data_IF_282079334440
#
_entry.id   IF_282079334440
#
_cell.length_a   1.000
_cell.length_b   1.000
_cell.length_c   1.000
_cell.angle_alpha   90.00
_cell.angle_beta   90.00
_cell.angle_gamma   90.00
#
_symmetry.space_group_name_H-M   'P 1'
#
loop_
_entity.id
_entity.type
_entity.pdbx_description
1 polymer ?
#
# COMPACT_ATOMS: atom_id res chain seq x y z
N UNK A 1 37.98 31.29 -0.47
CA UNK A 1 37.58 31.55 -1.35
C UNK A 1 37.01 29.75 -1.70
N UNK A 2 36.07 28.92 -0.71
CA UNK A 2 35.99 27.78 -1.60
C UNK A 2 34.81 27.83 -3.29
N UNK A 3 35.63 27.01 -4.37
CA UNK A 3 35.47 26.75 -5.57
C UNK A 3 33.58 25.97 -5.47
N UNK A 4 32.89 26.85 -5.92
CA UNK A 4 31.75 25.75 -6.36
C UNK A 4 32.14 24.68 -6.67
N UNK A 5 31.58 23.52 -5.95
CA UNK A 5 31.56 22.12 -6.27
C UNK A 5 30.21 21.84 -7.25
N UNK A 6 30.55 21.61 -9.17
CA UNK A 6 30.03 21.37 -9.26
C UNK A 6 28.29 19.96 -8.82
N UNK A 7 27.11 20.68 -9.06
CA UNK A 7 26.28 19.90 -9.02
C UNK A 7 26.15 18.08 -9.18
N UNK A 8 26.43 17.35 -8.72
CA UNK A 8 26.51 15.97 -8.77
C UNK A 8 25.64 15.25 -9.09
N UNK A 9 25.55 15.00 -10.38
CA UNK A 9 23.24 14.62 -10.84
C UNK A 9 23.29 13.62 -10.24
N UNK A 10 21.97 13.03 -9.93
CA UNK A 10 21.70 11.73 -9.44
C UNK A 10 21.51 10.94 -10.53
N UNK A 11 22.38 9.22 -10.17
CA UNK A 11 22.02 8.91 -11.84
C UNK A 11 20.57 8.57 -11.98
N UNK A 12 20.49 8.68 -13.32
CA UNK A 12 19.40 8.46 -14.12
C UNK A 12 18.85 9.48 -14.50
N UNK A 13 19.39 10.86 -13.76
CA UNK A 13 18.28 11.99 -13.70
C UNK A 13 18.03 13.11 -15.37
N UNK A 14 19.09 12.36 -15.97
CA UNK A 14 19.27 12.94 -17.81
C UNK A 14 17.95 12.20 -18.56
N UNK A 15 17.64 11.01 -18.11
CA UNK A 15 16.28 9.90 -18.88
C UNK A 15 15.43 10.95 -18.96
N UNK A 16 15.12 11.64 -19.99
CA UNK A 16 13.39 12.53 -20.35
C UNK A 16 12.39 11.27 -19.78
N UNK A 17 11.06 11.66 -19.13
CA UNK A 17 9.99 10.85 -19.10
C UNK A 17 9.13 11.25 -19.20
N UNK A 18 8.59 11.41 -20.23
CA UNK A 18 7.18 11.90 -21.35
C UNK A 18 6.04 10.79 -21.21
N UNK A 19 4.89 11.57 -21.16
CA UNK A 19 3.44 10.96 -21.26
C UNK A 19 3.06 11.14 -22.54
N UNK A 20 2.43 10.45 -23.46
CA UNK A 20 1.80 11.18 -24.54
C UNK A 20 0.87 10.39 -24.82
N UNK A 21 0.00 10.64 -26.02
CA UNK A 21 -1.03 9.77 -26.70
C UNK A 21 -1.07 8.21 -26.69
N UNK A 22 0.10 7.70 -27.01
CA UNK A 22 0.26 6.30 -27.07
C UNK A 22 0.22 6.01 -25.53
N UNK A 23 0.23 6.62 -24.90
CA UNK A 23 0.04 6.18 -23.24
C UNK A 23 -1.23 5.85 -22.74
N UNK A 24 -2.23 6.96 -23.70
CA UNK A 24 -3.66 6.67 -22.87
C UNK A 24 -4.32 5.38 -23.21
N UNK A 25 -4.90 4.87 -22.29
CA UNK A 25 -5.77 3.58 -21.74
C UNK A 25 -7.27 3.57 -23.07
N UNK A 26 -7.08 2.77 -23.31
CA UNK A 26 -8.19 2.61 -24.21
C UNK A 26 -9.79 3.23 -23.09
N UNK A 27 -9.85 3.07 -22.25
CA UNK A 27 -10.88 3.55 -21.07
C UNK A 27 -10.10 3.70 -19.61
N UNK A 28 -10.94 4.87 -19.09
CA UNK A 28 -10.67 5.58 -17.66
C UNK A 28 -12.04 5.96 -17.23
N UNK A 29 -12.60 5.08 -16.26
CA UNK A 29 -13.55 4.97 -16.33
C UNK A 29 -14.21 6.57 -15.23
N UNK A 30 -12.94 6.93 -14.35
CA UNK A 30 -13.43 8.20 -13.23
C UNK A 30 -11.60 8.69 -13.57
N UNK A 31 -11.19 9.55 -14.53
CA UNK A 31 -9.96 9.98 -14.03
C UNK A 31 -9.46 10.29 -13.26
N UNK A 32 -8.27 10.44 -11.92
CA UNK A 32 -7.60 10.51 -10.72
C UNK A 32 -8.50 9.65 -9.56
N UNK A 33 -9.36 9.01 -9.30
CA UNK A 33 -10.01 8.32 -8.60
C UNK A 33 -9.20 6.66 -8.63
N UNK A 34 -8.66 6.35 -9.32
CA UNK A 34 -8.38 4.83 -9.60
C UNK A 34 -6.78 5.43 -8.56
N UNK A 35 -6.93 3.94 -8.10
CA UNK A 35 -5.53 3.34 -7.31
C UNK A 35 -4.67 2.94 -8.37
N UNK A 36 -3.06 3.27 -8.51
CA UNK A 36 -2.26 2.52 -9.10
C UNK A 36 -1.79 1.29 -8.70
N UNK A 37 -2.25 0.17 -8.85
CA UNK A 37 -2.06 -0.83 -8.58
C UNK A 37 -0.59 -1.82 -9.26
N UNK A 38 -0.05 -2.08 -8.93
CA UNK A 38 1.08 -2.82 -9.45
C UNK A 38 2.04 -3.98 -9.21
N UNK A 39 3.11 -4.61 -9.94
CA UNK A 39 2.94 -6.02 -9.71
C UNK A 39 4.34 -6.53 -9.85
N UNK A 40 5.52 -5.87 -8.64
CA UNK A 40 6.66 -5.87 -8.49
C UNK A 40 6.95 -7.19 -8.11
N UNK A 41 8.39 -7.42 -8.27
CA UNK A 41 9.17 -8.77 -7.59
C UNK A 41 9.75 -8.29 -6.72
N UNK A 42 10.04 -9.36 -5.24
CA UNK A 42 9.97 -8.11 -4.32
C UNK A 42 10.82 -9.87 -3.78
N UNK A 43 12.13 -10.09 -3.48
CA UNK A 43 13.01 -11.13 -3.11
C UNK A 43 12.35 -12.02 -3.78
N UNK A 44 12.59 -11.99 -4.97
CA UNK A 44 12.23 -13.48 -6.46
C UNK A 44 10.50 -13.71 -6.18
N UNK A 45 9.65 -12.84 -5.53
CA UNK A 45 7.98 -13.19 -5.16
C UNK A 45 7.46 -11.68 -5.92
N UNK A 46 6.40 -12.49 -6.63
CA UNK A 46 5.89 -11.39 -7.65
C UNK A 46 4.87 -11.34 -6.73
N UNK A 47 4.47 -10.09 -6.13
CA UNK A 47 3.47 -9.26 -4.62
C UNK A 47 2.62 -8.42 -6.44
N UNK A 48 1.14 -9.38 -6.28
CA UNK A 48 0.44 -8.82 -7.42
C UNK A 48 -0.22 -7.57 -7.05
N UNK A 49 -0.61 -7.52 -5.27
CA UNK A 49 -1.69 -6.33 -5.03
C UNK A 49 -0.66 -5.02 -4.88
N UNK A 50 0.03 -4.48 -5.27
CA UNK A 50 1.03 -3.57 -4.84
C UNK A 50 0.25 -1.95 -4.84
N UNK A 51 0.57 -1.23 -3.74
CA UNK A 51 -0.70 0.09 -4.27
C UNK A 51 0.84 1.37 -4.27
N UNK A 52 0.90 1.84 -4.92
CA UNK A 52 1.60 3.25 -5.47
C UNK A 52 1.13 4.21 -4.55
N UNK A 53 1.76 4.70 -3.61
CA UNK A 53 0.89 5.95 -2.67
C UNK A 53 2.31 6.92 -2.85
N UNK A 54 1.83 8.15 -3.33
CA UNK A 54 2.65 8.93 -3.10
C UNK A 54 2.21 10.10 -2.30
N UNK A 55 1.13 9.63 -1.31
CA UNK A 55 1.33 10.50 0.07
C UNK A 55 1.97 9.89 0.87
N UNK A 56 2.46 8.61 1.12
CA UNK A 56 2.89 7.93 2.21
C UNK A 56 4.18 8.31 2.07
N UNK A 57 4.99 8.87 3.05
CA UNK A 57 6.55 9.03 3.52
C UNK A 57 7.39 7.57 3.71
N UNK A 58 6.63 6.33 3.10
CA UNK A 58 7.36 5.49 3.69
C UNK A 58 7.14 4.31 2.77
N UNK A 59 7.12 3.11 2.88
CA UNK A 59 7.29 1.73 2.13
C UNK A 59 6.36 0.88 3.43
N UNK A 60 5.52 -0.19 3.17
CA UNK A 60 4.70 -0.75 4.10
C UNK A 60 4.32 -2.33 3.24
N UNK A 61 5.29 -3.11 4.46
CA UNK A 61 4.74 -4.30 3.66
C UNK A 61 3.89 -4.35 5.23
N UNK A 62 3.03 -5.71 4.61
CA UNK A 62 1.97 -6.38 5.67
C UNK A 62 2.81 -7.87 6.04
N UNK A 63 2.52 -8.05 7.81
CA UNK A 63 3.09 -9.11 8.28
C UNK A 63 2.25 -10.42 7.51
N UNK A 64 1.38 -10.61 7.51
CA UNK A 64 1.08 -11.65 6.37
C UNK A 64 1.46 -11.34 4.91
N UNK A 65 2.14 -10.64 4.42
CA UNK A 65 2.80 -11.01 2.98
C UNK A 65 4.02 -11.49 2.90
N UNK A 66 4.95 -10.86 4.26
CA UNK A 66 6.01 -11.54 4.65
C UNK A 66 6.34 -13.05 4.96
N UNK A 67 5.17 -13.41 5.74
CA UNK A 67 4.81 -15.05 6.11
C UNK A 67 4.44 -16.02 5.02
N UNK A 68 3.79 -15.33 4.03
CA UNK A 68 3.34 -15.69 2.50
C UNK A 68 4.61 -15.87 1.72
N UNK A 69 5.78 -15.13 1.82
CA UNK A 69 7.37 -15.38 1.46
C UNK A 69 7.86 -15.49 1.73
N UNK A 70 7.75 -16.64 2.92
CA UNK A 70 8.99 -17.35 3.59
C UNK A 70 9.92 -16.51 4.31
N UNK A 71 9.50 -15.19 4.60
CA UNK A 71 10.51 -14.28 5.18
C UNK A 71 10.31 -14.16 7.03
N UNK A 72 11.03 -14.85 7.42
CA UNK A 72 10.97 -14.86 9.20
C UNK A 72 10.97 -13.71 9.97
N UNK A 73 10.16 -13.45 10.45
CA UNK A 73 9.79 -11.98 11.13
C UNK A 73 11.39 -11.39 12.31
N UNK A 74 12.29 -12.69 12.72
CA UNK A 74 13.25 -12.72 13.13
C UNK A 74 14.86 -12.05 12.18
N UNK A 75 14.42 -11.58 11.21
CA UNK A 75 15.14 -10.94 10.17
C UNK A 75 14.75 -9.31 10.27
N UNK A 76 13.73 -8.78 11.07
CA UNK A 76 13.14 -7.18 10.72
C UNK A 76 14.03 -6.76 12.10
N UNK A 77 14.79 -5.96 11.29
CA UNK A 77 15.38 -4.52 12.81
C UNK A 77 14.69 -3.93 13.16
N UNK A 78 15.06 -2.99 15.16
CA UNK A 78 13.96 -2.44 15.62
C UNK A 78 13.73 -1.03 14.79
N UNK A 79 12.08 -0.56 14.66
CA UNK A 79 11.74 0.63 14.39
C UNK A 79 10.79 0.85 15.46
N UNK A 80 11.35 2.54 15.69
CA UNK A 80 10.72 3.31 16.80
C UNK A 80 9.68 3.54 15.68
N UNK A 81 9.29 3.39 14.64
CA UNK A 81 8.04 4.71 14.14
C UNK A 81 6.70 3.80 14.35
N UNK A 82 5.80 5.12 14.48
CA UNK A 82 4.79 5.57 14.82
C UNK A 82 3.60 5.50 13.65
N UNK A 83 2.53 4.53 13.54
CA UNK A 83 1.65 5.28 12.31
C UNK A 83 0.18 5.87 13.22
N UNK A 84 0.16 6.84 13.02
CA UNK A 84 -0.89 7.52 12.95
C UNK A 84 -2.18 7.74 12.40
N UNK A 85 -3.29 7.49 12.16
CA UNK A 85 -4.49 7.26 11.24
C UNK A 85 -5.10 5.91 10.45
N UNK A 86 -4.01 5.50 10.56
CA UNK A 86 -4.60 4.08 9.54
C UNK A 86 -5.65 3.57 10.48
N UNK A 87 -5.64 3.57 11.90
CA UNK A 87 -6.46 2.84 12.09
C UNK A 87 -7.48 3.97 13.04
N UNK A 88 -8.57 4.86 12.87
CA UNK A 88 -8.98 5.64 13.66
C UNK A 88 -9.12 5.12 15.31
N UNK A 89 -8.75 6.51 16.14
CA UNK A 89 -8.33 5.83 17.43
C UNK A 89 -7.73 5.24 18.08
N UNK A 90 -6.68 4.30 17.14
CA UNK A 90 -5.24 3.32 17.58
C UNK A 90 -4.55 3.73 17.16
N UNK A 91 -3.29 3.73 17.53
CA UNK A 91 -1.73 3.87 17.55
C UNK A 91 -1.18 2.62 17.15
N UNK A 92 -1.03 2.53 15.89
CA UNK A 92 -0.50 1.36 15.67
C UNK A 92 0.72 1.69 15.21
N UNK A 93 1.77 0.68 15.55
CA UNK A 93 3.31 0.63 15.98
C UNK A 93 3.50 -0.50 14.76
N UNK A 94 5.07 -0.14 13.92
CA UNK A 94 5.91 -0.74 13.17
C UNK A 94 6.51 -1.92 14.19
N UNK A 95 6.11 -3.47 13.36
CA UNK A 95 6.67 -4.66 13.92
C UNK A 95 8.38 -4.60 14.09
N UNK A 96 8.48 -3.88 13.24
CA UNK A 96 9.83 -3.52 12.77
C UNK A 96 10.17 -2.87 11.12
N UNK A 97 11.45 -3.01 10.54
CA UNK A 97 11.82 -2.60 9.36
C UNK A 97 12.60 -3.63 8.49
N UNK A 98 12.49 -4.08 7.37
CA UNK A 98 13.57 -4.82 6.56
C UNK A 98 13.54 -4.49 5.26
N UNK A 99 14.87 -4.30 5.01
CA UNK A 99 15.52 -4.52 3.34
C UNK A 99 15.22 -5.09 2.25
N UNK A 100 14.52 -4.81 1.38
CA UNK A 100 14.13 -6.12 0.33
C UNK A 100 14.37 -5.46 -0.81
N UNK A 101 14.89 -6.44 -1.96
CA UNK A 101 15.33 -6.67 -3.47
C UNK A 101 13.63 -6.13 -3.82
N UNK A 102 13.77 -5.04 -4.63
CA UNK A 102 12.63 -5.34 -5.24
C UNK A 102 12.81 -4.80 -6.96
N UNK A 103 12.44 -5.53 -7.85
CA UNK A 103 12.45 -5.55 -9.11
C UNK A 103 11.10 -4.72 -9.98
N UNK A 104 10.92 -4.02 -10.80
CA UNK A 104 10.03 -3.46 -11.54
C UNK A 104 10.37 -3.35 -12.96
N UNK A 105 9.69 -3.72 -13.46
CA UNK A 105 10.03 -3.25 -15.11
C UNK A 105 9.36 -4.99 -16.06
N UNK A 106 10.14 -5.16 -16.95
CA UNK A 106 9.89 -6.28 -17.62
C UNK A 106 11.68 -6.76 -17.51
N UNK A 107 11.30 -8.26 -18.24
CA UNK A 107 12.40 -9.50 -18.34
C UNK A 107 13.66 -8.30 -19.23
N UNK A 108 13.29 -7.96 -20.18
CA UNK A 108 14.13 -7.12 -21.39
C UNK A 108 14.25 -5.68 -20.89
N UNK A 109 14.06 -4.86 -20.04
CA UNK A 109 14.26 -3.93 -19.29
C UNK A 109 13.35 -3.96 -17.97
N UNK A 110 14.56 -3.96 -16.81
CA UNK A 110 13.86 -3.59 -15.69
C UNK A 110 14.97 -3.29 -14.90
N UNK A 111 14.38 -2.12 -13.53
CA UNK A 111 15.31 -2.06 -12.41
C UNK A 111 15.18 -2.69 -11.27
N UNK A 112 16.26 -3.36 -10.62
CA UNK A 112 16.47 -3.94 -8.91
C UNK A 112 17.14 -2.99 -7.99
N UNK A 113 16.38 -2.17 -7.46
CA UNK A 113 16.90 -1.30 -5.92
C UNK A 113 16.21 -2.01 -4.69
N UNK A 114 17.15 -1.37 -3.77
CA UNK A 114 17.23 -2.35 -2.39
C UNK A 114 16.24 -1.23 -1.82
N UNK A 115 14.79 -1.61 -1.11
CA UNK A 115 14.26 -0.47 -0.53
C UNK A 115 13.34 -0.98 0.86
N UNK A 116 13.71 0.00 2.08
CA UNK A 116 13.33 -0.57 3.53
C UNK A 116 12.36 -0.34 3.49
N UNK A 117 11.23 -1.80 3.98
CA UNK A 117 9.90 -1.23 4.83
C UNK A 117 9.50 -1.41 5.82
N UNK A 118 8.48 -0.54 6.24
CA UNK A 118 8.34 -0.81 7.60
C UNK A 118 6.84 -1.61 7.29
N UNK A 119 7.45 -2.75 8.75
CA UNK A 119 6.23 -3.58 8.74
C UNK A 119 5.27 -3.60 9.44
N UNK A 120 4.20 -4.27 9.13
CA UNK A 120 2.70 -4.05 10.10
C UNK A 120 1.82 -4.91 10.02
N UNK A 121 1.28 -5.32 11.26
CA UNK A 121 0.22 -6.23 11.24
C UNK A 121 -1.26 -5.44 11.52
N UNK A 122 -1.58 -5.19 10.09
CA UNK A 122 -2.80 -5.21 9.76
C UNK A 122 -3.49 -5.83 8.78
N UNK A 123 -4.59 -5.73 9.04
CA UNK A 123 -5.41 -6.59 8.03
C UNK A 123 -5.79 -5.35 6.38
N UNK A 124 -5.06 -5.88 5.49
CA UNK A 124 -5.59 -5.21 4.12
C UNK A 124 -5.63 -5.82 3.18
N UNK A 125 -5.91 -5.29 1.88
CA UNK A 125 -6.37 -5.52 0.63
C UNK A 125 -5.11 -5.65 -0.16
N UNK A 126 -4.00 -5.08 0.47
CA UNK A 126 -3.01 -4.80 -0.29
C UNK A 126 -1.56 -5.66 0.20
N UNK A 127 -0.67 -5.97 -0.21
CA UNK A 127 0.47 -6.92 -0.11
C UNK A 127 1.58 -5.86 0.59
N UNK A 128 1.40 -4.82 -0.11
CA UNK A 128 2.39 -3.90 -0.03
C UNK A 128 1.87 -2.35 0.14
N UNK A 129 2.37 -1.21 0.38
CA UNK A 129 2.35 -0.06 0.30
C UNK A 129 3.89 0.52 -0.37
N UNK A 130 4.00 1.07 -1.53
CA UNK A 130 5.24 1.69 -2.18
C UNK A 130 5.16 3.41 -2.33
N UNK A 131 5.60 3.88 -1.25
CA UNK A 131 5.25 5.40 -1.02
C UNK A 131 6.40 6.28 -1.66
N UNK A 132 6.61 7.11 -1.40
CA UNK A 132 7.63 8.39 -1.80
C UNK A 132 9.15 7.80 -1.67
N UNK A 133 9.94 7.00 -1.18
CA UNK A 133 11.05 6.47 -0.74
C UNK A 133 11.02 5.39 -2.14
N UNK A 134 10.04 5.13 -2.50
CA UNK A 134 10.04 4.19 -3.69
C UNK A 134 10.23 5.25 -5.28
N UNK A 135 9.35 6.06 -5.10
CA UNK A 135 9.47 6.95 -6.05
C UNK A 135 10.96 7.69 -6.43
N UNK A 136 11.55 8.33 -5.23
CA UNK A 136 13.02 8.49 -5.16
C UNK A 136 13.81 7.70 -5.23
N UNK A 137 13.96 6.55 -5.23
CA UNK A 137 14.52 5.08 -5.64
C UNK A 137 14.75 5.34 -6.84
N UNK A 138 13.49 4.41 -7.20
CA UNK A 138 13.41 4.51 -9.08
C UNK A 138 13.16 6.10 -9.77
N UNK A 139 13.38 7.15 -9.50
CA UNK A 139 12.85 8.15 -9.89
C UNK A 139 11.88 7.63 -11.41
N UNK A 140 10.85 7.06 -10.16
CA UNK A 140 9.59 6.90 -10.81
C UNK A 140 8.33 8.00 -11.13
N UNK A 141 8.01 8.49 -12.03
CA UNK A 141 6.77 9.57 -11.96
C UNK A 141 5.33 8.51 -12.50
N UNK A 142 4.46 8.85 -11.59
CA UNK A 142 3.38 7.98 -12.04
C UNK A 142 2.19 8.91 -12.79
N UNK A 143 1.55 8.64 -13.29
CA UNK A 143 -0.14 9.52 -13.98
C UNK A 143 -0.68 9.00 -13.87
N UNK A 144 -1.53 9.45 -12.89
CA UNK A 144 -3.23 8.98 -12.19
C UNK A 144 -4.21 8.73 -13.34
N UNK A 145 -3.73 9.57 -14.73
CA UNK A 145 -4.85 9.21 -15.90
C UNK A 145 -4.55 8.48 -16.58
N UNK A 146 -3.41 8.06 -16.58
CA UNK A 146 -3.22 6.99 -18.19
C UNK A 146 -2.95 5.98 -17.02
N UNK A 147 -2.70 5.90 -15.41
CA UNK A 147 -2.85 4.53 -14.63
C UNK A 147 -1.18 3.95 -14.72
N UNK A 148 -0.20 4.77 -15.19
CA UNK A 148 1.19 4.28 -15.67
C UNK A 148 1.88 4.68 -14.34
N UNK A 149 3.21 3.43 -14.39
CA UNK A 149 4.34 4.43 -13.93
C UNK A 149 5.54 4.26 -14.71
N UNK A 150 6.16 5.35 -15.16
CA UNK A 150 7.21 5.29 -15.93
C UNK A 150 9.00 6.16 -14.99
N UNK A 151 9.91 5.21 -15.15
CA UNK A 151 11.21 4.99 -14.46
C UNK A 151 11.83 4.81 -15.54
N UNK A 152 13.62 5.77 -15.40
CA UNK A 152 14.36 5.27 -16.16
C UNK A 152 14.84 3.81 -16.39
N UNK A 153 15.27 3.69 -17.27
CA UNK A 153 15.88 1.80 -17.09
C UNK A 153 17.22 1.71 -17.69
N UNK A 154 18.06 0.66 -17.66
CA UNK A 154 19.08 0.82 -18.66
C UNK A 154 18.73 0.33 -19.82
N UNK A 155 17.80 0.30 -20.21
CA UNK A 155 17.74 0.16 -22.03
C UNK A 155 16.23 0.86 -22.22
N UNK A 156 16.64 2.13 -21.68
CA UNK A 156 15.47 3.51 -22.10
C UNK A 156 14.46 3.56 -21.01
N UNK A 157 12.88 3.70 -21.12
CA UNK A 157 12.30 3.93 -19.96
C UNK A 157 11.73 3.10 -19.87
N UNK A 158 11.37 2.47 -18.40
CA UNK A 158 10.50 1.59 -18.57
C UNK A 158 8.94 1.79 -18.16
N UNK A 159 7.98 1.42 -18.90
CA UNK A 159 6.93 1.91 -18.23
C UNK A 159 6.02 -0.04 -17.33
N UNK A 160 5.12 1.03 -16.59
CA UNK A 160 4.51 -0.27 -15.45
C UNK A 160 3.25 0.37 -15.64
N UNK A 161 2.56 -0.67 -16.22
CA UNK A 161 0.97 -0.36 -16.50
C UNK A 161 -0.08 -1.06 -15.15
N UNK A 162 -0.88 -0.01 -14.44
CA UNK A 162 -2.12 -0.71 -13.86
C UNK A 162 -2.24 -2.00 -14.43
N UNK A 163 -2.49 -2.96 -13.09
CA UNK A 163 -3.42 -4.31 -13.56
C UNK A 163 -4.51 -3.59 -12.55
N UNK A 164 -5.70 -3.49 -13.83
CA UNK A 164 -7.37 -3.05 -13.74
C UNK A 164 -7.64 -4.12 -12.61
N UNK A 165 -7.83 -5.24 -12.71
CA UNK A 165 -8.84 -6.38 -12.45
C UNK A 165 -8.08 -6.65 -10.71
N UNK A 166 -7.07 -6.25 -10.56
CA UNK A 166 -6.60 -6.50 -9.48
C UNK A 166 -6.77 -5.12 -8.36
N UNK A 167 -6.54 -3.94 -9.20
CA UNK A 167 -7.08 -2.53 -8.47
C UNK A 167 -8.66 -2.63 -7.96
N UNK A 168 -9.28 -2.81 -8.94
CA UNK A 168 -11.13 -3.20 -8.81
C UNK A 168 -11.28 -4.26 -7.73
N UNK A 169 -10.47 -5.25 -7.45
CA UNK A 169 -10.78 -6.06 -6.44
C UNK A 169 -9.81 -5.77 -5.06
N UNK A 170 -8.76 -4.78 -5.54
CA UNK A 170 -8.40 -4.23 -4.27
C UNK A 170 -9.20 -2.81 -3.59
N UNK A 171 -9.87 -2.70 -4.54
CA UNK A 171 -10.90 -1.36 -3.64
C UNK A 171 -12.22 -1.89 -3.12
N UNK A 172 -12.34 -3.21 -3.75
CA UNK A 172 -13.80 -3.81 -3.04
C UNK A 172 -13.59 -4.36 -1.83
N UNK A 173 -12.53 -4.96 -1.85
CA UNK A 173 -11.79 -5.73 -0.25
C UNK A 173 -11.32 -4.62 0.53
N UNK A 174 -10.70 -3.26 0.17
CA UNK A 174 -10.58 -2.32 1.09
C UNK A 174 -11.98 -1.31 1.75
N UNK A 175 -12.82 -1.28 1.13
CA UNK A 175 -13.96 -1.17 1.25
C UNK A 175 -14.92 -1.78 2.57
N UNK A 176 -14.84 -2.92 1.74
CA UNK A 176 -14.92 -4.14 3.19
C UNK A 176 -14.35 -4.13 4.72
N UNK A 177 -13.28 -3.96 4.46
CA UNK A 177 -12.45 -4.24 5.36
C UNK A 177 -12.52 -2.55 6.13
N UNK A 178 -12.81 -1.61 5.72
CA UNK A 178 -13.37 -0.26 6.46
C UNK A 178 -14.70 -0.29 6.99
N UNK A 179 -15.54 -0.84 6.10
CA UNK A 179 -16.99 -0.96 6.74
C UNK A 179 -17.06 -2.22 7.76
N UNK A 180 -15.77 -3.14 8.12
CA UNK A 180 -15.97 -4.16 8.99
C UNK A 180 -15.48 -3.80 10.71
N UNK A 181 -14.22 -2.26 10.26
CA UNK A 181 -13.38 -1.53 11.16
C UNK A 181 -14.40 -0.89 11.77
N UNK A 182 -15.30 0.12 11.17
CA UNK A 182 -15.98 1.23 11.34
C UNK A 182 -17.38 0.18 12.40
N UNK A 183 -17.99 -1.04 11.92
CA UNK A 183 -19.06 -1.30 12.63
C UNK A 183 -18.48 -1.77 13.94
N UNK A 184 -16.89 -2.05 13.77
CA UNK A 184 -16.13 -2.82 15.37
C UNK A 184 -15.98 -1.87 16.44
N UNK A 185 -15.95 -0.49 15.48
CA UNK A 185 -15.86 1.05 16.42
C UNK A 185 -16.61 1.03 17.06
N UNK A 186 -17.79 0.90 16.32
CA UNK A 186 -19.80 1.76 16.83
C UNK A 186 -19.97 0.21 17.74
N UNK A 187 -19.80 -0.50 17.51
CA UNK A 187 -20.20 -1.41 18.92
C UNK A 187 -19.44 -1.29 20.27
N UNK A 188 -18.14 -0.90 19.99
CA UNK A 188 -17.27 -0.68 21.02
C UNK A 188 -17.62 0.66 21.94
N UNK A 189 -17.95 2.02 21.24
CA UNK A 189 -18.49 3.52 21.50
C UNK A 189 -19.59 2.55 22.26
N UNK A 190 -20.87 1.56 21.37
CA UNK A 190 -22.32 1.44 22.47
C UNK A 190 -21.50 0.96 23.33
N UNK A 191 -21.09 -0.27 23.69
CA UNK A 191 -20.73 -0.90 24.62
C UNK A 191 -20.74 -0.16 25.67
N UNK A 192 -19.43 1.14 25.71
CA UNK A 192 -19.03 1.98 26.89
C UNK A 192 -20.48 2.61 26.96
N UNK A 193 -20.87 3.41 26.00
CA UNK A 193 -22.10 4.51 26.67
C UNK A 193 -23.25 3.12 27.17
N UNK A 194 -23.54 2.27 26.76
CA UNK A 194 -24.63 1.23 27.31
C UNK A 194 -25.43 1.23 28.55
N UNK A 195 -25.97 1.90 29.33
CA UNK A 195 -26.13 1.38 30.83
C UNK A 195 -25.92 -0.10 31.04
N UNK A 196 -25.56 -0.67 31.97
CA UNK A 196 -25.83 -1.98 32.26
C UNK A 196 -28.11 -2.41 32.36
N UNK A 197 -28.14 -1.71 32.97
CA UNK A 197 -29.80 -1.57 32.97
C UNK A 197 -30.51 -1.82 31.39
N UNK A 198 -29.63 -1.20 30.63
CA UNK A 198 -30.13 -1.83 29.28
C UNK A 198 -30.46 -3.41 28.17
N UNK A 199 -29.37 -3.63 29.15
CA UNK A 199 -28.76 -4.74 28.22
C UNK A 199 -29.70 -6.11 28.66
N UNK A 200 -30.44 -6.02 30.19
CA UNK A 200 -31.24 -6.66 30.78
C UNK A 200 -32.64 -7.04 30.24
N UNK A 201 -33.18 -6.15 29.55
CA UNK A 201 -34.59 -6.05 29.09
C UNK A 201 -34.77 -6.75 27.93
N UNK A 202 -34.34 -8.17 27.67
CA UNK A 202 -34.74 -9.00 26.25
C UNK A 202 -34.61 -10.24 27.30
N UNK A 203 -35.85 -10.61 28.32
CA UNK A 203 -36.76 -12.02 28.78
C UNK A 203 -37.97 -11.98 27.73
N UNK A 204 -37.82 -13.01 27.23
CA UNK A 204 -39.21 -13.15 26.41
C UNK A 204 -40.13 -13.44 27.78
N UNK A 205 -41.53 -12.42 27.09
CA UNK A 205 -42.68 -12.96 28.09
C UNK A 205 -42.70 -14.27 27.72
N UNK A 206 -43.02 -15.18 29.05
CA UNK A 206 -42.97 -17.00 28.81
C UNK A 206 -44.85 -16.60 28.44
N UNK A 207 -44.34 -18.26 27.90
CA UNK A 207 -45.77 -18.96 27.22
C UNK A 207 -46.89 -19.38 28.36
N UNK A 208 -47.71 -18.69 28.88
CA UNK A 208 -48.83 -18.75 29.59
C UNK A 208 -49.59 -19.55 29.04
N UNK A 209 -49.79 -20.83 29.05
CA UNK A 209 -50.75 -21.84 28.52
C UNK A 209 -52.23 -21.38 29.80
N UNK A 210 -52.79 -21.49 29.49
CA UNK A 210 -54.31 -21.30 29.65
C UNK A 210 -55.19 -22.35 29.20
N UNK A 211 -55.83 -22.65 30.02
CA UNK A 211 -56.56 -24.26 30.30
C UNK A 211 -57.75 -23.81 28.75
#
# INVERSE_FOLDING_TARGET
>A
MATPSTPTFLKWSQTAITFDQSDHPAHVPTPGRQALVVDPVVEGVRLRKVLMDGGNGLNIMYADTLKGMGIPMSKLSESSMQFHGVVPGRKAKSLGQIALDVVSGSDKNFRKEKLTFEVVDFHSAYHAILGRPTYARFMARPCYVYLKLKMPGPKGVITVTRNRQRAEECLQQASRIADQQMAILELDEYKKTANPADLMCSKKPGSESAF
#
